data_IF_009601331711
#
_entry.id   IF_009601331711
#
_cell.length_a   1.000
_cell.length_b   1.000
_cell.length_c   1.000
_cell.angle_alpha   90.00
_cell.angle_beta   90.00
_cell.angle_gamma   90.00
#
_symmetry.space_group_name_H-M   'P 1'
#
loop_
_entity.id
_entity.type
_entity.pdbx_description
1 polymer ?
#
# COMPACT_ATOMS: atom_id res chain seq x y z
N UNK A 1 -23.92 6.49 6.18
CA UNK A 1 -22.95 7.45 6.60
C UNK A 1 -22.56 8.34 5.37
N UNK A 2 -22.66 9.93 5.27
CA UNK A 2 -21.80 10.27 4.37
C UNK A 2 -20.84 10.04 4.67
N UNK A 3 -19.60 9.93 3.53
CA UNK A 3 -17.92 9.79 3.44
C UNK A 3 -17.38 10.42 2.28
N UNK A 4 -16.36 11.47 2.95
CA UNK A 4 -15.44 12.26 1.77
C UNK A 4 -13.81 11.45 2.41
N UNK A 5 -13.83 11.37 0.32
CA UNK A 5 -12.07 10.93 0.49
C UNK A 5 -11.67 12.03 -0.67
N UNK A 6 -10.71 12.59 -0.06
CA UNK A 6 -9.47 13.12 -0.74
C UNK A 6 -8.81 12.25 -1.95
N UNK A 7 -8.35 12.61 -3.01
CA UNK A 7 -7.96 11.74 -3.40
C UNK A 7 -6.64 13.06 -4.25
N UNK A 8 -4.91 13.20 -3.81
CA UNK A 8 -4.00 13.53 -4.21
C UNK A 8 -3.06 13.30 -5.01
N UNK A 9 -3.38 13.84 -6.37
CA UNK A 9 -2.50 13.18 -7.69
C UNK A 9 -3.49 12.52 -8.65
N UNK A 10 -3.94 13.16 -9.64
CA UNK A 10 -4.91 12.57 -10.56
C UNK A 10 -3.69 11.87 -11.98
N UNK A 11 -1.97 11.28 -11.83
CA UNK A 11 -2.15 10.23 -12.32
C UNK A 11 -2.72 8.96 -12.13
N UNK A 12 -2.13 8.30 -13.37
CA UNK A 12 -2.68 7.30 -13.66
C UNK A 12 -3.20 6.52 -12.13
N UNK A 13 -2.36 6.22 -11.12
CA UNK A 13 -2.83 5.77 -10.00
C UNK A 13 -4.26 6.46 -9.19
N UNK A 14 -3.81 7.49 -9.19
CA UNK A 14 -5.03 8.59 -8.07
C UNK A 14 -5.91 8.42 -9.29
N UNK A 15 -6.33 8.38 -10.35
CA UNK A 15 -7.51 8.78 -10.96
C UNK A 15 -8.31 7.33 -11.23
N UNK A 16 -7.13 5.91 -11.21
CA UNK A 16 -7.70 4.50 -11.16
C UNK A 16 -8.04 4.15 -9.34
N UNK A 17 -7.47 4.81 -8.63
CA UNK A 17 -8.23 5.00 -7.13
C UNK A 17 -9.73 5.63 -7.19
N UNK A 18 -10.00 6.82 -7.46
CA UNK A 18 -11.23 7.54 -7.82
C UNK A 18 -11.80 6.60 -8.52
N UNK A 19 -11.62 6.39 -9.67
CA UNK A 19 -12.76 5.59 -10.24
C UNK A 19 -12.91 4.10 -9.58
N UNK A 20 -12.05 3.49 -9.05
CA UNK A 20 -12.43 2.50 -8.13
C UNK A 20 -13.27 2.54 -7.05
N UNK A 21 -12.60 3.52 -6.11
CA UNK A 21 -13.91 4.24 -5.34
C UNK A 21 -15.46 4.66 -5.77
N UNK A 22 -15.49 4.81 -7.03
CA UNK A 22 -16.84 5.30 -7.72
C UNK A 22 -17.53 4.17 -7.84
N UNK A 23 -17.18 3.03 -8.17
CA UNK A 23 -18.03 1.43 -8.55
C UNK A 23 -18.80 0.97 -6.83
N UNK A 24 -17.49 1.54 -6.18
CA UNK A 24 -18.84 0.83 -4.65
C UNK A 24 -18.84 1.93 -3.79
N UNK A 25 -19.51 1.52 -2.89
CA UNK A 25 -20.36 2.14 -1.82
C UNK A 25 -19.09 3.11 -0.72
N UNK A 26 -18.02 2.51 -0.79
CA UNK A 26 -16.84 3.25 0.74
C UNK A 26 -17.20 4.81 0.76
N UNK A 27 -16.89 5.35 -0.39
CA UNK A 27 -17.22 7.16 -0.62
C UNK A 27 -18.73 7.61 -1.01
N UNK A 28 -18.79 8.64 -0.71
CA UNK A 28 -20.27 9.27 -1.21
C UNK A 28 -19.60 10.47 -1.80
N UNK A 29 -18.50 11.09 -1.83
CA UNK A 29 -18.15 12.06 -1.79
C UNK A 29 -16.48 11.97 -2.58
N UNK A 30 -15.93 12.25 -3.48
CA UNK A 30 -14.32 12.05 -3.91
C UNK A 30 -14.38 13.43 -4.18
N UNK A 31 -12.70 13.63 -3.70
CA UNK A 31 -11.97 15.07 -4.00
C UNK A 31 -11.01 14.29 -4.98
N UNK A 32 -10.56 14.83 -6.03
CA UNK A 32 -9.75 14.50 -6.66
C UNK A 32 -8.84 15.96 -7.16
N UNK A 33 -7.20 16.10 -6.62
CA UNK A 33 -6.65 17.14 -6.62
C UNK A 33 -5.14 16.78 -7.34
N UNK A 34 -5.11 17.40 -8.18
CA UNK A 34 -3.59 17.34 -9.09
C UNK A 34 -3.61 19.11 -9.36
N UNK A 35 -1.85 18.98 -9.57
CA UNK A 35 -1.12 20.60 -10.09
C UNK A 35 -1.33 20.91 -11.55
N UNK A 36 -1.78 19.68 -12.08
CA UNK A 36 -2.58 19.68 -13.59
C UNK A 36 -4.11 19.32 -13.59
N UNK A 37 -4.83 20.99 -13.64
CA UNK A 37 -6.20 21.34 -13.37
C UNK A 37 -6.85 20.73 -14.40
N UNK A 38 -6.36 20.70 -16.13
CA UNK A 38 -7.60 20.39 -17.15
C UNK A 38 -7.11 19.24 -17.15
N UNK A 39 -5.98 18.45 -16.99
CA UNK A 39 -6.11 16.94 -16.32
C UNK A 39 -7.01 15.76 -15.47
N UNK A 40 -7.11 16.86 -14.20
CA UNK A 40 -8.08 16.65 -13.11
C UNK A 40 -9.17 17.01 -13.48
N UNK A 41 -9.77 18.43 -13.99
CA UNK A 41 -10.67 18.40 -14.77
C UNK A 41 -11.48 17.02 -15.79
N UNK A 42 -10.97 16.71 -16.28
CA UNK A 42 -10.97 15.37 -17.48
C UNK A 42 -10.83 14.20 -17.31
N UNK A 43 -10.21 13.77 -15.56
CA UNK A 43 -10.24 12.34 -15.29
C UNK A 43 -11.83 12.42 -14.33
N UNK A 44 -12.41 13.60 -14.05
CA UNK A 44 -13.66 13.90 -13.21
C UNK A 44 -14.78 14.05 -14.10
N UNK A 45 -14.51 14.36 -15.26
CA UNK A 45 -15.68 14.43 -16.29
C UNK A 45 -16.16 12.65 -16.51
N UNK A 46 -14.82 11.95 -17.16
CA UNK A 46 -14.94 10.71 -17.54
C UNK A 46 -15.86 9.77 -16.25
N UNK A 47 -15.63 9.99 -15.00
CA UNK A 47 -15.64 9.11 -13.96
C UNK A 47 -17.05 9.86 -13.66
N UNK A 48 -17.46 10.74 -13.96
CA UNK A 48 -18.84 11.30 -13.10
C UNK A 48 -19.98 11.01 -14.73
N UNK A 49 -19.97 10.49 -15.86
CA UNK A 49 -20.60 10.50 -16.81
C UNK A 49 -20.87 8.97 -16.18
N UNK A 50 -19.74 8.23 -16.02
CA UNK A 50 -20.28 7.20 -15.69
C UNK A 50 -21.16 6.59 -14.70
N UNK A 51 -21.39 7.88 -13.61
CA UNK A 51 -22.26 7.80 -12.31
C UNK A 51 -23.71 7.21 -12.85
N UNK A 52 -24.39 7.27 -13.49
CA UNK A 52 -25.70 6.92 -14.32
C UNK A 52 -25.73 5.76 -13.94
N UNK A 53 -25.44 5.21 -14.21
CA UNK A 53 -25.38 3.26 -14.17
C UNK A 53 -24.90 2.55 -13.07
N UNK A 54 -25.13 3.73 -11.38
CA UNK A 54 -24.28 2.94 -10.48
C UNK A 54 -25.43 4.45 -9.21
N UNK A 55 -25.04 3.52 -7.75
CA UNK A 55 -25.56 4.65 -6.66
C UNK A 55 -24.80 5.89 -7.39
N UNK A 56 -25.28 6.78 -6.50
CA UNK A 56 -25.18 8.22 -6.68
C UNK A 56 -23.98 8.26 -5.68
N UNK A 57 -22.86 9.22 -6.47
CA UNK A 57 -22.11 9.43 -6.18
C UNK A 57 -21.44 11.10 -6.64
N UNK A 58 -20.33 11.76 -5.54
CA UNK A 58 -20.18 13.06 -6.23
C UNK A 58 -18.79 13.01 -6.32
N UNK A 59 -18.33 13.58 -7.13
CA UNK A 59 -16.40 13.32 -7.64
C UNK A 59 -16.86 14.48 -8.43
N UNK A 60 -15.91 15.52 -7.81
CA UNK A 60 -15.00 16.82 -8.37
C UNK A 60 -13.98 17.22 -8.31
N UNK A 61 -13.06 17.94 -9.40
CA UNK A 61 -11.88 18.13 -9.38
C UNK A 61 -11.37 19.71 -8.19
N UNK A 62 -10.85 19.29 -7.20
CA UNK A 62 -10.99 20.32 -5.87
C UNK A 62 -9.90 20.93 -6.03
N UNK A 63 -9.41 21.78 -4.97
CA UNK A 63 -8.16 22.19 -4.44
C UNK A 63 -8.31 21.69 -2.59
N UNK A 64 -7.01 21.96 -2.20
CA UNK A 64 -6.72 21.61 -0.75
C UNK A 64 -7.83 22.30 0.16
N UNK A 65 -9.07 23.39 0.23
CA UNK A 65 -9.86 23.80 0.42
C UNK A 65 -11.13 22.71 0.34
N UNK A 66 -11.07 22.36 -1.00
CA UNK A 66 -12.41 21.15 -1.06
C UNK A 66 -12.27 20.02 -0.30
N UNK A 67 -10.86 19.39 0.35
CA UNK A 67 -10.18 18.38 1.16
C UNK A 67 -10.85 18.94 2.28
N UNK A 68 -11.74 20.06 2.94
CA UNK A 68 -11.76 20.01 4.51
C UNK A 68 -13.12 19.22 4.29
N UNK A 69 -13.03 18.46 5.95
CA UNK A 69 -13.65 17.48 6.06
C UNK A 69 -13.72 16.34 5.91
N UNK A 70 -12.88 15.70 5.12
CA UNK A 70 -12.52 14.47 4.49
C UNK A 70 -12.10 13.51 5.47
N UNK A 71 -12.81 12.01 5.86
CA UNK A 71 -12.65 11.05 6.68
C UNK A 71 -11.40 10.51 5.91
N UNK A 72 -10.94 10.52 4.76
CA UNK A 72 -9.99 9.63 4.58
C UNK A 72 -9.23 10.61 3.49
N UNK A 73 -7.88 10.33 3.25
CA UNK A 73 -6.90 11.36 2.44
C UNK A 73 -6.03 9.87 1.83
N UNK A 74 -5.71 10.24 0.39
CA UNK A 74 -5.17 9.28 -0.62
C UNK A 74 -4.00 10.32 -1.10
N UNK A 75 -2.43 9.82 -0.80
CA UNK A 75 -1.51 10.74 -1.50
C UNK A 75 -0.86 9.84 -2.44
N UNK A 76 -0.87 9.82 -3.52
CA UNK A 76 -0.47 9.34 -4.94
C UNK A 76 0.17 10.32 -5.43
N UNK A 77 0.49 11.33 -5.07
CA UNK A 77 1.47 12.86 -5.65
C UNK A 77 3.22 12.27 -5.87
N UNK A 78 3.22 12.17 -6.75
CA UNK A 78 5.09 11.90 -7.14
C UNK A 78 5.66 11.97 -8.37
N UNK A 79 6.37 11.18 -8.30
CA UNK A 79 7.43 11.22 -10.00
C UNK A 79 8.16 10.15 -10.02
N UNK A 80 7.67 9.45 -11.35
CA UNK A 80 8.05 8.44 -11.70
C UNK A 80 9.61 8.34 -12.12
N UNK A 81 10.45 7.38 -11.90
CA UNK A 81 11.57 7.06 -11.67
C UNK A 81 12.12 7.01 -13.35
N UNK A 82 12.68 8.57 -13.95
CA UNK A 82 13.57 8.49 -15.21
C UNK A 82 14.74 8.07 -15.39
N UNK A 83 14.96 7.26 -17.01
CA UNK A 83 15.86 6.72 -17.26
C UNK A 83 17.43 7.14 -17.09
N UNK A 84 18.67 6.40 -15.93
CA UNK A 84 19.54 7.54 -15.34
C UNK A 84 19.46 7.99 -13.87
N UNK A 85 18.59 7.97 -13.48
CA UNK A 85 17.70 8.53 -12.05
C UNK A 85 18.44 7.86 -10.99
N UNK A 86 19.11 7.93 -10.01
CA UNK A 86 19.70 7.38 -8.90
C UNK A 86 18.11 7.34 -7.81
N UNK A 87 18.12 6.12 -7.14
CA UNK A 87 16.89 5.82 -6.08
C UNK A 87 16.76 7.11 -5.18
N UNK A 88 17.95 7.61 -4.83
CA UNK A 88 18.11 8.91 -3.90
C UNK A 88 17.69 9.77 -4.66
N UNK A 89 17.84 10.15 -5.73
CA UNK A 89 17.45 11.70 -6.25
C UNK A 89 15.88 11.48 -6.59
N UNK A 90 14.99 10.32 -6.62
CA UNK A 90 14.14 10.14 -6.72
C UNK A 90 13.28 10.01 -5.86
N UNK A 91 14.08 9.68 -4.48
CA UNK A 91 13.24 10.05 -3.20
C UNK A 91 13.19 11.43 -2.62
N UNK A 92 14.17 11.75 -3.06
CA UNK A 92 14.38 13.48 -2.81
C UNK A 92 13.40 14.08 -3.63
N UNK A 93 13.25 13.81 -4.48
CA UNK A 93 12.24 14.76 -5.75
C UNK A 93 11.05 14.85 -4.99
N UNK A 94 10.28 13.26 -4.44
CA UNK A 94 9.42 13.14 -3.76
C UNK A 94 8.40 13.54 -2.71
N UNK A 95 10.44 13.45 -1.63
CA UNK A 95 10.24 14.07 -0.32
C UNK A 95 10.00 15.34 -0.37
N UNK A 96 10.29 16.00 -1.57
CA UNK A 96 10.10 17.94 -1.89
C UNK A 96 8.95 17.88 -2.34
N UNK A 97 8.05 17.00 -3.01
CA UNK A 97 6.44 17.09 -3.46
C UNK A 97 5.88 17.22 -1.85
N UNK A 98 6.14 15.87 -1.12
CA UNK A 98 5.67 15.85 0.06
C UNK A 98 5.64 17.11 1.05
N UNK A 99 6.85 17.84 1.21
CA UNK A 99 7.07 18.76 1.70
C UNK A 99 6.03 19.69 1.83
N UNK A 100 5.82 19.91 0.33
CA UNK A 100 5.21 21.33 -0.08
C UNK A 100 3.36 20.73 -0.01
N UNK A 101 2.83 19.63 -0.31
CA UNK A 101 1.48 18.86 -0.03
C UNK A 101 1.23 19.11 1.63
N UNK A 102 2.36 18.45 2.49
CA UNK A 102 1.99 18.18 3.93
C UNK A 102 0.62 19.66 4.40
N UNK A 103 1.78 20.28 4.58
CA UNK A 103 1.29 21.62 5.78
C UNK A 103 -0.51 22.05 5.33
N UNK A 104 -0.54 22.00 3.72
CA UNK A 104 -1.31 22.28 2.78
C UNK A 104 -2.96 21.27 3.23
N UNK A 105 -2.19 20.05 3.22
CA UNK A 105 -3.55 19.20 3.23
C UNK A 105 -3.94 18.83 4.60
N UNK A 106 -2.53 18.71 5.59
CA UNK A 106 -3.58 18.52 7.21
C UNK A 106 -3.67 19.60 7.90
N UNK A 107 -3.58 20.95 7.39
CA UNK A 107 -5.03 22.02 7.52
C UNK A 107 -5.98 22.22 6.89
N UNK A 108 -6.27 21.67 5.98
CA UNK A 108 -7.49 21.25 5.55
C UNK A 108 -8.58 20.08 6.09
N UNK A 109 -7.63 18.93 6.41
CA UNK A 109 -8.39 17.84 6.99
C UNK A 109 -7.39 16.85 8.18
N UNK A 110 -7.17 17.51 8.80
CA UNK A 110 -6.30 17.25 10.44
C UNK A 110 -7.04 15.95 10.90
N UNK A 111 -7.96 16.09 10.88
CA UNK A 111 -8.59 14.41 11.51
C UNK A 111 -8.76 13.50 10.35
N UNK A 112 -8.56 13.41 9.37
CA UNK A 112 -8.48 12.20 8.35
C UNK A 112 -7.67 11.47 8.95
N UNK A 113 -7.58 10.24 8.28
CA UNK A 113 -7.11 8.86 7.89
C UNK A 113 -6.12 9.08 6.85
N UNK A 114 -4.69 9.14 6.65
CA UNK A 114 -3.82 9.27 5.66
C UNK A 114 -3.34 8.45 5.51
N UNK A 115 -3.24 8.12 3.58
CA UNK A 115 -2.89 6.63 3.67
C UNK A 115 -2.27 7.22 1.96
N UNK A 116 -1.12 6.78 2.60
CA UNK A 116 0.23 6.84 1.43
C UNK A 116 0.47 5.81 0.16
N UNK A 117 0.63 6.11 -0.87
CA UNK A 117 0.50 4.96 -2.18
C UNK A 117 1.96 5.97 -2.96
N UNK A 118 2.44 7.02 -2.99
CA UNK A 118 3.74 7.43 -3.92
C UNK A 118 4.71 6.31 -3.07
N UNK A 119 5.68 5.88 -4.20
CA UNK A 119 6.82 5.71 -3.82
C UNK A 119 8.33 6.66 -4.00
N UNK A 120 9.14 6.46 -3.25
CA UNK A 120 9.25 5.42 -2.27
C UNK A 120 8.74 4.88 -1.12
N UNK A 121 7.37 4.27 -0.86
CA UNK A 121 6.67 4.46 -0.01
C UNK A 121 6.59 4.20 1.60
N UNK A 122 7.33 3.25 1.80
CA UNK A 122 8.42 3.55 3.28
C UNK A 122 8.94 4.91 3.79
N UNK A 123 9.66 4.82 2.67
CA UNK A 123 10.23 6.60 3.02
C UNK A 123 9.47 7.93 3.36
N UNK A 124 8.75 7.43 2.37
CA UNK A 124 7.24 8.80 2.50
C UNK A 124 6.41 8.62 3.27
N UNK A 125 6.13 7.56 3.73
CA UNK A 125 5.08 7.29 4.77
C UNK A 125 5.75 7.85 5.96
N UNK A 126 7.52 7.57 6.23
CA UNK A 126 8.25 8.25 7.25
C UNK A 126 8.48 9.54 7.52
N UNK A 127 8.71 9.86 6.28
CA UNK A 127 8.79 11.92 5.82
C UNK A 127 7.52 12.26 6.49
N UNK A 128 6.41 11.77 6.03
CA UNK A 128 5.18 12.07 6.02
C UNK A 128 4.72 12.39 7.92
N UNK A 129 4.91 11.12 8.40
CA UNK A 129 5.14 11.03 9.87
C UNK A 129 6.01 12.21 10.78
N UNK A 130 6.78 12.36 9.40
CA UNK A 130 7.81 13.23 10.94
C UNK A 130 7.08 15.00 10.57
N UNK A 131 7.06 15.28 9.71
CA UNK A 131 6.47 16.36 9.11
C UNK A 131 4.95 17.14 9.69
N UNK A 132 4.25 16.33 9.62
CA UNK A 132 2.97 16.53 9.54
C UNK A 132 2.20 17.11 10.61
N UNK A 133 2.76 16.39 11.78
CA UNK A 133 2.22 16.73 13.10
C UNK A 133 0.90 15.94 13.87
N UNK A 134 0.97 14.67 13.12
CA UNK A 134 -0.35 14.05 12.80
C UNK A 134 0.15 13.47 13.63
N UNK A 135 -1.13 12.25 14.24
CA UNK A 135 -0.81 10.88 15.79
C UNK A 135 -0.56 9.74 14.89
N UNK A 136 0.79 9.18 14.54
CA UNK A 136 0.61 8.07 13.66
C UNK A 136 -0.19 6.96 13.95
N UNK A 137 -1.12 6.87 14.54
CA UNK A 137 -2.31 6.20 14.02
C UNK A 137 -3.24 6.57 12.91
N UNK A 138 -3.13 7.44 12.37
CA UNK A 138 -3.55 8.37 11.14
C UNK A 138 -3.01 8.28 10.48
N UNK A 139 -1.97 7.39 10.08
CA UNK A 139 -0.65 7.54 8.80
C UNK A 139 -0.54 5.96 8.76
N UNK A 140 -0.79 5.90 7.25
CA UNK A 140 -0.73 4.32 7.06
C UNK A 140 -0.36 4.61 5.47
N UNK A 141 1.28 3.81 5.31
CA UNK A 141 1.65 3.34 4.06
C UNK A 141 1.79 2.03 3.48
N UNK A 142 0.74 2.57 1.89
CA UNK A 142 0.43 1.23 1.58
C UNK A 142 1.45 -0.05 1.34
N UNK A 143 2.87 0.38 1.85
CA UNK A 143 3.67 -1.02 1.63
C UNK A 143 3.23 -2.35 1.16
N UNK A 144 3.53 -3.40 1.65
CA UNK A 144 3.77 -4.99 0.88
C UNK A 144 2.14 -5.41 0.90
N UNK A 145 0.81 -4.63 0.77
CA UNK A 145 0.23 -5.31 0.89
C UNK A 145 -0.48 -5.87 -0.75
N UNK A 146 -0.15 -5.08 -1.64
CA UNK A 146 0.05 -5.64 -3.34
C UNK A 146 0.98 -6.69 -2.84
N UNK A 147 2.10 -6.86 -2.71
CA UNK A 147 3.40 -7.69 -2.81
C UNK A 147 2.80 -9.13 -2.55
N UNK A 148 1.90 -8.91 -0.79
CA UNK A 148 1.27 -9.90 -0.34
C UNK A 148 -0.12 -10.78 -1.24
N UNK A 149 -0.74 -9.41 -1.89
CA UNK A 149 -1.54 -10.16 -3.15
C UNK A 149 -0.77 -11.06 -4.14
N UNK A 150 0.42 -10.30 -4.87
CA UNK A 150 0.86 -11.03 -5.80
C UNK A 150 1.82 -12.53 -5.03
N UNK A 151 1.97 -12.48 -4.59
CA UNK A 151 2.19 -13.49 -3.85
C UNK A 151 1.22 -15.03 -3.45
N UNK A 152 0.22 -14.10 -2.82
CA UNK A 152 -1.43 -15.11 -2.95
C UNK A 152 -1.68 -15.68 -4.49
N UNK A 153 -1.11 -14.84 -5.11
CA UNK A 153 -1.49 -15.19 -6.78
C UNK A 153 -0.89 -16.58 -6.95
N UNK A 154 0.52 -16.36 -6.37
CA UNK A 154 1.95 -17.31 -6.97
C UNK A 154 1.43 -18.71 -6.18
N UNK A 155 1.55 -18.64 -5.34
CA UNK A 155 0.60 -19.78 -4.55
C UNK A 155 -0.56 -20.68 -4.91
N UNK A 156 -1.26 -19.43 -5.01
CA UNK A 156 -3.17 -19.72 -5.90
C UNK A 156 -3.06 -20.91 -7.09
N UNK A 157 -1.69 -19.63 -8.26
CA UNK A 157 -1.84 -21.02 -9.14
C UNK A 157 -1.38 -21.57 -9.29
N UNK A 158 -0.22 -22.18 -8.67
CA UNK A 158 0.46 -23.01 -8.62
C UNK A 158 -0.05 -24.53 -7.53
N UNK A 159 -0.61 -24.36 -7.17
CA UNK A 159 -1.68 -24.94 -6.01
C UNK A 159 -3.22 -25.40 -6.59
N UNK A 160 -3.54 -24.11 -7.48
CA UNK A 160 -4.83 -24.42 -7.94
C UNK A 160 -5.69 -24.32 -6.63
N UNK A 161 -5.13 -23.44 -5.96
CA UNK A 161 -5.82 -23.08 -4.08
C UNK A 161 -6.85 -21.83 -4.23
N UNK A 162 -7.89 -21.96 -4.13
CA UNK A 162 -8.10 -19.98 -4.52
C UNK A 162 -7.61 -19.27 -3.45
N UNK A 163 -7.28 -17.92 -3.82
CA UNK A 163 -6.14 -16.99 -2.95
C UNK A 163 -6.84 -16.59 -1.34
N UNK A 164 -8.26 -16.96 -1.29
CA UNK A 164 -8.85 -16.56 0.30
C UNK A 164 -8.53 -17.52 1.02
N UNK A 165 -7.92 -18.66 0.55
CA UNK A 165 -7.92 -19.54 1.78
C UNK A 165 -6.20 -19.86 1.66
N UNK A 166 -5.15 -19.14 1.10
CA UNK A 166 -3.95 -18.62 1.34
C UNK A 166 -3.72 -17.65 2.38
N UNK A 167 -2.75 -18.02 3.47
CA UNK A 167 -2.37 -16.93 4.42
C UNK A 167 -0.62 -16.73 4.64
N UNK A 168 -0.17 -15.70 3.61
CA UNK A 168 1.00 -15.54 3.26
C UNK A 168 0.97 -14.24 3.26
N UNK A 169 2.47 -13.77 3.43
CA UNK A 169 2.52 -12.32 3.51
C UNK A 169 4.16 -12.08 2.99
N UNK A 170 4.50 -10.58 2.81
CA UNK A 170 5.19 -9.89 2.42
C UNK A 170 5.81 -9.08 3.22
N UNK A 171 7.04 -9.14 4.09
CA UNK A 171 7.46 -7.89 5.06
C UNK A 171 9.13 -7.11 4.61
N UNK A 172 9.12 -6.31 5.48
CA UNK A 172 9.99 -5.19 4.56
C UNK A 172 9.32 -4.07 3.92
N UNK A 173 10.43 -3.66 3.11
CA UNK A 173 10.55 -2.45 2.52
C UNK A 173 9.32 -3.03 1.46
N UNK A 174 9.01 -1.90 0.73
CA UNK A 174 8.52 -2.31 -0.71
C UNK A 174 9.06 -1.87 -1.47
N UNK A 175 10.15 -3.48 -2.03
CA UNK A 175 11.18 -2.75 -2.56
C UNK A 175 12.19 -4.26 -2.96
N UNK A 176 13.66 -3.86 -2.93
CA UNK A 176 14.37 -5.04 -3.60
C UNK A 176 15.23 -5.71 -2.11
N UNK A 177 14.33 -5.09 -0.60
CA UNK A 177 14.77 -6.13 0.03
C UNK A 177 13.20 -6.35 1.34
N UNK A 178 12.30 -6.34 0.33
CA UNK A 178 11.43 -7.32 1.08
C UNK A 178 11.55 -9.00 0.69
N UNK A 179 11.13 -9.59 1.89
CA UNK A 179 10.71 -10.79 1.92
C UNK A 179 9.74 -11.75 2.64
N UNK A 180 9.67 -13.18 2.36
CA UNK A 180 8.13 -13.81 2.51
C UNK A 180 8.64 -14.37 3.83
N UNK A 181 7.84 -14.47 5.17
CA UNK A 181 8.31 -14.75 6.00
C UNK A 181 7.47 -16.59 5.87
N UNK A 182 7.96 -17.65 5.39
CA UNK A 182 7.25 -18.44 5.19
C UNK A 182 6.98 -19.53 6.14
N UNK A 183 7.57 -19.62 7.72
CA UNK A 183 7.06 -19.40 9.01
C UNK A 183 5.56 -19.07 8.98
N UNK A 184 5.18 -18.51 8.44
CA UNK A 184 3.86 -17.64 8.57
C UNK A 184 2.97 -18.02 7.55
N UNK A 185 3.43 -18.90 6.40
CA UNK A 185 2.68 -19.41 5.18
C UNK A 185 1.90 -20.29 5.60
N UNK A 186 0.36 -20.68 5.28
CA UNK A 186 -0.35 -21.35 5.55
C UNK A 186 -1.73 -21.46 4.18
N UNK A 187 -2.21 -22.59 4.28
CA UNK A 187 -3.54 -22.87 2.95
C UNK A 187 -4.59 -23.73 4.56
N UNK A 188 -5.50 -22.59 4.50
CA UNK A 188 -6.29 -22.75 5.11
C UNK A 188 -5.93 -23.51 7.38
N UNK A 189 -4.90 -22.91 7.33
CA UNK A 189 -4.52 -23.36 8.92
C UNK A 189 -3.56 -24.16 8.50
N UNK A 190 -3.25 -25.17 7.76
CA UNK A 190 -2.52 -26.09 7.40
C UNK A 190 -1.10 -25.43 6.96
N UNK A 191 0.29 -25.51 7.59
CA UNK A 191 1.20 -24.71 7.55
C UNK A 191 1.74 -25.12 6.00
N UNK A 192 2.30 -24.59 5.10
CA UNK A 192 2.42 -24.74 3.44
C UNK A 192 3.26 -25.73 3.15
N UNK A 193 4.22 -26.00 3.77
CA UNK A 193 5.48 -27.12 4.36
C UNK A 193 4.37 -28.31 4.16
N UNK A 194 3.30 -28.74 5.17
CA UNK A 194 2.87 -29.65 5.84
C UNK A 194 1.88 -29.87 4.55
N UNK A 195 0.90 -28.63 3.69
CA UNK A 195 0.42 -29.01 2.88
C UNK A 195 0.59 -29.45 1.44
N UNK A 196 2.04 -29.10 1.55
CA UNK A 196 2.85 -29.83 0.00
C UNK A 196 3.27 -31.58 0.75
N UNK A 197 3.66 -31.82 1.60
CA UNK A 197 3.68 -32.82 1.84
C UNK A 197 3.13 -34.27 1.77
N UNK A 198 1.50 -33.45 2.46
CA UNK A 198 0.17 -34.06 1.98
C UNK A 198 0.09 -33.80 0.65
N UNK A 199 -0.02 -33.74 0.14
CA UNK A 199 -0.93 -33.32 -1.45
C UNK A 199 0.57 -34.16 -2.10
N UNK A 200 1.74 -34.19 -1.93
CA UNK A 200 2.60 -35.31 -2.77
C UNK A 200 2.47 -36.25 -2.44
N UNK A 201 1.96 -36.73 -0.88
CA UNK A 201 1.95 -38.19 -0.84
C UNK A 201 0.55 -38.59 -1.86
N UNK A 202 -0.76 -37.56 -1.89
CA UNK A 202 -1.55 -38.21 -2.67
C UNK A 202 -1.59 -37.94 -4.35
N UNK A 203 -0.52 -37.30 -4.62
CA UNK A 203 -0.21 -37.48 -6.25
C UNK A 203 -0.93 -36.19 -6.71
N UNK A 204 -1.14 -35.47 -5.65
CA UNK A 204 -2.25 -34.32 -6.06
C UNK A 204 -1.49 -33.20 -6.65
N UNK A 205 -0.12 -33.18 -6.30
CA UNK A 205 1.30 -31.81 -6.45
C UNK A 205 1.95 -32.49 -7.43
N UNK A 206 2.64 -31.91 -8.51
CA UNK A 206 3.40 -32.39 -9.21
C UNK A 206 5.06 -32.13 -8.54
N UNK A 207 4.98 -31.05 -8.07
CA UNK A 207 6.50 -30.15 -7.76
C UNK A 207 5.96 -29.24 -6.23
N UNK A 208 6.96 -29.07 -5.42
CA UNK A 208 6.68 -28.01 -4.16
C UNK A 208 6.87 -26.64 -4.72
N UNK A 209 6.50 -25.17 -4.32
CA UNK A 209 6.65 -24.37 -4.67
C UNK A 209 8.02 -23.97 -4.71
N UNK A 210 8.83 -23.55 -5.67
CA UNK A 210 10.33 -22.97 -5.82
C UNK A 210 9.73 -21.41 -4.93
N UNK A 211 10.78 -21.18 -3.18
CA UNK A 211 10.17 -20.00 -2.74
C UNK A 211 11.46 -18.94 -2.98
N UNK A 212 12.67 -19.43 -3.86
CA UNK A 212 13.53 -17.80 -4.55
C UNK A 212 12.71 -17.58 -5.46
N UNK A 213 12.04 -18.45 -6.54
CA UNK A 213 11.58 -17.94 -7.68
C UNK A 213 10.16 -17.20 -7.41
N UNK A 214 9.43 -17.59 -6.39
CA UNK A 214 8.04 -17.34 -5.81
C UNK A 214 8.89 -15.81 -5.71
N UNK A 215 9.71 -15.76 -4.79
CA UNK A 215 10.46 -14.45 -4.20
C UNK A 215 10.70 -13.11 -5.14
N UNK A 216 11.11 -13.91 -6.17
CA UNK A 216 11.72 -12.78 -7.31
C UNK A 216 10.78 -12.33 -8.05
N UNK A 217 9.89 -13.33 -8.75
CA UNK A 217 8.49 -13.04 -9.24
C UNK A 217 7.74 -11.87 -8.52
N UNK A 218 7.78 -12.05 -7.32
CA UNK A 218 6.77 -10.75 -6.40
C UNK A 218 7.68 -9.81 -6.46
N UNK A 219 8.78 -9.69 -6.37
CA UNK A 219 9.77 -8.40 -6.44
C UNK A 219 9.82 -7.63 -7.91
N UNK A 220 9.83 -8.87 -8.85
CA UNK A 220 10.05 -7.73 -10.32
C UNK A 220 8.48 -7.80 -10.65
N UNK A 221 7.55 -7.93 -10.61
CA UNK A 221 5.93 -8.05 -10.95
C UNK A 221 5.81 -6.45 -11.70
N UNK A 222 5.91 -5.69 -10.53
CA UNK A 222 5.87 -4.39 -10.80
C UNK A 222 6.54 -3.76 -12.28
N UNK A 223 7.90 -3.67 -12.00
CA UNK A 223 8.73 -3.71 -13.12
C UNK A 223 8.19 -4.66 -14.45
N UNK A 224 8.03 -5.54 -14.83
CA UNK A 224 7.61 -6.32 -15.85
C UNK A 224 6.20 -5.59 -16.44
N UNK A 225 5.34 -5.52 -15.41
CA UNK A 225 4.43 -4.64 -15.82
C UNK A 225 4.52 -3.13 -16.55
N UNK A 226 5.21 -2.25 -16.04
CA UNK A 226 5.61 -1.37 -16.26
C UNK A 226 6.16 -1.46 -17.54
N UNK A 227 7.28 -2.38 -17.78
CA UNK A 227 7.98 -2.69 -18.71
C UNK A 227 6.95 -2.66 -20.27
N UNK A 228 5.66 -3.74 -19.89
CA UNK A 228 4.84 -4.19 -20.78
C UNK A 228 3.98 -3.41 -21.22
N UNK A 229 3.43 -2.02 -20.23
CA UNK A 229 2.30 -1.51 -20.17
C UNK A 229 2.71 -0.16 -20.00
N UNK A 230 3.69 0.53 -19.74
CA UNK A 230 3.70 1.75 -19.33
C UNK A 230 3.56 1.99 -17.64
N UNK A 231 2.86 1.33 -16.87
CA UNK A 231 2.35 1.63 -15.24
C UNK A 231 1.88 0.54 -14.54
N UNK A 232 1.92 0.48 -13.87
CA UNK A 232 0.74 -0.18 -13.28
C UNK A 232 0.07 0.42 -12.39
N UNK A 233 -1.28 0.23 -12.20
CA UNK A 233 -2.39 1.13 -11.15
C UNK A 233 -3.56 0.12 -10.66
N UNK A 234 -3.74 -0.43 -11.61
CA UNK A 234 -5.51 -1.80 -11.26
C UNK A 234 -5.23 -2.33 -9.68
N UNK A 235 -4.14 -3.15 -10.32
CA UNK A 235 -3.61 -4.16 -8.60
C UNK A 235 -3.45 -3.05 -7.20
N UNK A 236 -2.74 -1.77 -7.69
CA UNK A 236 -2.68 -0.93 -7.11
C UNK A 236 -3.65 -0.40 -5.84
N UNK A 237 -4.40 -0.11 -7.29
CA UNK A 237 -5.80 0.56 -7.07
C UNK A 237 -6.64 -0.61 -6.25
N UNK A 238 -7.07 -1.42 -6.30
CA UNK A 238 -7.29 -2.92 -5.31
C UNK A 238 -6.97 -2.99 -4.15
N UNK A 239 -5.53 -2.66 -4.15
CA UNK A 239 -5.20 -3.04 -2.55
C UNK A 239 -5.23 -1.85 -1.95
N UNK A 240 -5.28 -0.74 -2.45
CA UNK A 240 -5.75 0.82 -1.76
C UNK A 240 -6.99 0.34 -1.63
N UNK A 241 -8.17 0.15 -2.09
CA UNK A 241 -9.50 0.01 -1.67
C UNK A 241 -9.96 -1.05 -0.68
N UNK A 242 -8.84 -2.20 -0.73
CA UNK A 242 -8.83 -2.96 0.40
C UNK A 242 -8.57 -2.21 1.49
N UNK A 243 -7.55 -1.21 1.79
CA UNK A 243 -7.28 -0.68 2.86
C UNK A 243 -8.43 -0.23 3.33
N UNK A 244 -9.04 1.00 2.22
CA UNK A 244 -10.34 1.77 3.24
C UNK A 244 -11.43 0.99 3.53
N UNK A 245 -11.25 -0.26 2.24
CA UNK A 245 -12.24 -1.33 3.01
C UNK A 245 -12.47 -1.65 4.94
N UNK A 246 -10.85 -1.77 5.20
CA UNK A 246 -10.69 -1.82 6.42
C UNK A 246 -10.85 -0.97 7.39
N UNK A 247 -10.69 0.55 7.22
CA UNK A 247 -10.82 1.60 7.58
C UNK A 247 -12.47 1.93 7.62
N UNK A 248 -13.12 1.70 7.55
CA UNK A 248 -14.74 2.10 7.43
C UNK A 248 -15.21 0.78 8.22
N UNK A 249 -14.68 -0.50 7.87
CA UNK A 249 -15.99 -1.23 8.58
C UNK A 249 -15.66 -1.56 9.71
N UNK A 250 -17.19 -2.05 10.48
CA UNK A 250 -17.13 -2.17 11.70
C UNK A 250 -16.00 -3.22 13.13
N UNK A 251 -15.34 -3.79 11.78
CA UNK A 251 -14.59 -4.77 12.83
C UNK A 251 -12.96 -4.50 11.76
N UNK A 252 -11.82 -4.23 13.43
CA UNK A 252 -10.71 -4.27 12.47
C UNK A 252 -9.86 -5.36 11.48
N UNK A 253 -9.26 -4.97 10.68
CA UNK A 253 -8.94 -5.96 9.69
C UNK A 253 -6.89 -6.26 10.14
N UNK A 254 -6.35 -7.36 9.56
CA UNK A 254 -4.99 -7.65 9.77
C UNK A 254 -4.35 -7.09 8.15
N UNK A 255 -3.34 -6.42 7.78
CA UNK A 255 -2.97 -6.12 6.49
C UNK A 255 -1.42 -5.61 6.81
N UNK A 256 -0.59 -6.35 5.47
CA UNK A 256 0.62 -5.75 5.63
C UNK A 256 1.23 -4.07 4.90
N UNK A 257 0.97 -3.43 5.68
CA UNK A 257 1.27 -2.03 5.22
C UNK A 257 1.97 -1.66 6.04
N UNK A 258 2.91 -0.09 5.81
CA UNK A 258 3.97 0.47 6.39
C UNK A 258 3.48 1.85 7.18
N UNK A 259 4.17 1.33 8.28
CA UNK A 259 3.83 2.05 9.57
C UNK A 259 4.87 1.87 10.70
N UNK A 260 5.27 3.26 11.38
CA UNK A 260 6.53 3.32 12.19
C UNK A 260 6.46 1.97 13.06
N UNK A 261 7.72 1.63 13.20
CA UNK A 261 8.38 0.59 14.20
C UNK A 261 8.52 1.77 15.23
N UNK A 262 8.30 0.64 16.85
CA UNK A 262 8.66 1.33 18.09
C UNK A 262 9.22 -0.04 19.18
N UNK A 263 10.40 -0.27 18.26
CA UNK A 263 11.14 -1.59 18.87
C UNK A 263 10.59 -3.16 18.71
N UNK A 264 9.42 -2.68 17.78
CA UNK A 264 8.79 -4.36 17.65
C UNK A 264 10.37 -5.01 16.44
N UNK A 265 10.54 -6.41 17.04
CA UNK A 265 11.51 -7.29 16.22
C UNK A 265 13.24 -6.58 16.90
N UNK A 266 13.25 -5.88 17.51
CA UNK A 266 14.47 -4.27 17.97
C UNK A 266 14.63 -3.59 16.77
N UNK A 267 13.68 -3.35 15.85
CA UNK A 267 13.45 -2.48 15.60
C UNK A 267 13.07 -1.19 15.46
N UNK A 268 13.41 -0.03 15.21
CA UNK A 268 12.70 1.50 16.21
C UNK A 268 13.13 2.39 15.00
N UNK A 269 12.20 3.33 14.99
CA UNK A 269 12.34 4.74 14.29
C UNK A 269 12.33 4.53 12.75
N UNK A 270 11.40 3.71 12.29
CA UNK A 270 11.45 3.64 10.68
C UNK A 270 9.99 2.98 10.24
N UNK A 271 9.74 3.82 9.39
CA UNK A 271 7.88 2.96 8.67
C UNK A 271 8.27 1.79 7.61
N UNK A 272 8.16 0.58 7.82
CA UNK A 272 8.28 -0.74 7.14
C UNK A 272 7.09 -1.19 7.30
N UNK A 273 6.97 -2.77 6.95
CA UNK A 273 5.60 -3.43 6.61
C UNK A 273 6.13 -4.48 7.27
N UNK A 274 4.75 -4.83 8.57
CA UNK A 274 4.45 -6.07 9.17
C UNK A 274 3.08 -6.37 9.34
N UNK A 275 2.61 -7.09 9.49
CA UNK A 275 1.29 -7.25 9.97
C UNK A 275 1.00 -6.25 11.12
N UNK A 276 0.05 -5.88 10.11
CA UNK A 276 -0.58 -4.41 11.68
C UNK A 276 -2.24 -4.55 11.29
N UNK A 277 -2.57 -4.22 12.94
CA UNK A 277 -4.05 -3.79 12.90
C UNK A 277 -4.64 -2.77 12.67
N UNK A 278 -5.52 -2.45 11.82
CA UNK A 278 -5.96 -1.06 11.10
C UNK A 278 -7.60 -1.25 11.59
N UNK A 279 -8.12 0.06 11.43
CA UNK A 279 -9.83 -0.07 11.37
C UNK A 279 -9.87 1.30 11.79
N UNK A 280 -11.09 1.42 11.74
CA UNK A 280 -11.81 2.76 11.64
C UNK A 280 -10.89 4.01 12.33
N UNK A 281 -10.26 3.58 13.88
CA UNK A 281 -9.61 4.40 14.12
C UNK A 281 -7.96 4.96 13.77
N UNK A 282 -7.92 4.14 12.45
CA UNK A 282 -6.50 4.23 12.12
C UNK A 282 -6.12 2.80 12.59
N UNK A 283 -4.44 3.12 12.52
CA UNK A 283 -3.78 2.01 13.13
C UNK A 283 -3.48 1.49 14.48
N UNK A 284 -3.95 0.58 15.06
CA UNK A 284 -4.47 0.02 16.48
C UNK A 284 -2.86 -0.31 16.91
N UNK A 285 -1.79 -1.12 16.39
CA UNK A 285 -1.00 -1.99 17.08
C UNK A 285 -0.17 -2.89 15.40
N UNK A 286 0.98 -3.96 15.76
CA UNK A 286 1.50 -4.82 15.12
C UNK A 286 0.70 -6.23 15.63
N UNK A 287 0.63 -6.95 15.12
CA UNK A 287 0.79 -8.17 15.06
C UNK A 287 1.50 -9.11 15.57
N UNK A 288 1.55 -9.40 17.31
CA UNK A 288 2.91 -10.06 17.75
C UNK A 288 2.92 -11.84 17.60
N UNK A 289 3.56 -11.51 15.89
CA UNK A 289 3.83 -13.12 15.02
C UNK A 289 4.96 -13.23 15.58
N UNK A 290 5.41 -14.87 16.31
CA UNK A 290 7.05 -14.89 16.21
C UNK A 290 7.69 -15.12 14.42
N UNK A 291 8.52 -14.74 14.52
CA UNK A 291 9.87 -14.98 13.45
C UNK A 291 10.98 -15.94 13.63
N UNK A 292 11.31 -16.66 12.76
CA UNK A 292 12.36 -17.13 12.95
C UNK A 292 13.61 -16.19 12.98
N UNK A 293 14.73 -16.54 13.90
CA UNK A 293 15.53 -15.78 13.40
C UNK A 293 16.24 -15.34 12.33
N UNK A 294 16.08 -16.30 11.42
CA UNK A 294 16.49 -15.77 10.31
C UNK A 294 15.96 -14.47 9.38
N UNK A 295 14.30 -14.57 9.68
CA UNK A 295 13.10 -13.78 9.05
C UNK A 295 13.19 -12.92 9.89
N UNK A 296 13.66 -12.40 11.02
CA UNK A 296 13.96 -11.63 12.00
C UNK A 296 14.73 -10.35 11.54
N UNK A 297 16.17 -10.91 11.28
CA UNK A 297 17.23 -10.91 10.72
C UNK A 297 17.30 -10.37 9.47
N UNK A 298 16.38 -10.81 8.56
CA UNK A 298 16.04 -10.44 7.26
C UNK A 298 14.95 -9.24 7.46
N UNK A 299 14.24 -9.57 8.44
CA UNK A 299 13.82 -8.07 8.65
C UNK A 299 14.28 -6.37 8.80
N UNK A 300 15.53 -7.04 10.18
CA UNK A 300 16.53 -5.94 10.21
C UNK A 300 17.30 -5.47 9.39
N UNK A 301 17.86 -6.25 8.18
CA UNK A 301 18.09 -5.78 6.97
C UNK A 301 17.86 -4.79 5.93
N UNK A 302 16.44 -5.48 5.71
CA UNK A 302 15.55 -4.54 5.12
C UNK A 302 14.97 -3.26 5.56
N UNK A 303 14.93 -2.88 7.43
CA UNK A 303 14.51 -1.73 7.69
C UNK A 303 16.31 -0.67 7.90
N UNK A 304 17.21 -1.55 7.94
CA UNK A 304 18.46 -0.72 7.70
C UNK A 304 18.48 -0.13 6.41
N UNK A 305 18.22 -0.73 5.22
CA UNK A 305 18.17 -0.24 4.10
C UNK A 305 17.51 0.92 3.76
N UNK A 306 16.31 0.83 4.27
CA UNK A 306 15.39 2.35 4.95
C UNK A 306 15.61 3.41 5.33
N UNK A 307 16.63 3.19 6.40
CA UNK A 307 17.53 3.92 7.33
C UNK A 307 18.38 4.75 6.61
N UNK A 308 18.89 3.44 5.75
CA UNK A 308 20.27 4.59 4.97
C UNK A 308 19.84 5.20 4.29
N UNK A 309 18.65 5.29 3.77
CA UNK A 309 18.01 6.24 2.32
C UNK A 309 17.67 7.29 3.05
N UNK A 310 17.06 7.09 4.13
CA UNK A 310 16.30 8.29 5.26
C UNK A 310 17.41 9.19 5.57
N UNK A 311 18.41 8.88 5.93
CA UNK A 311 19.57 9.39 6.67
C UNK A 311 20.09 9.98 5.27
N UNK A 312 19.99 9.76 3.80
CA UNK A 312 20.68 10.22 2.88
C UNK A 312 19.61 11.91 2.47
N UNK A 313 18.58 12.06 2.72
CA UNK A 313 17.72 12.96 2.17
C UNK A 313 17.41 14.18 3.43
N UNK A 314 17.53 15.57 2.99
CA UNK A 314 16.96 16.51 3.16
C UNK A 314 14.84 16.63 3.83
N UNK A 315 15.31 16.42 5.24
CA UNK A 315 13.49 16.16 5.74
C UNK A 315 13.29 16.92 6.08
#
# INVERSE_FOLDING_TARGET
MSRKITVIGAGNVGSTIAYTLSLGTIASEIVLIDINKEKVEGEVMDIVQGTSFREPISVIAGDYEDAKNSDIVIITSGVGRKPGQSRIDLAQINVDILKQITPKIVAAAPKALYVLVSNPVDVLTYVFTKISGLDESQIIGSGTILDTARLRYDISHHYKVAQKNIHAYVYGEHGDTSFIPWSLADVSGCSLSMYEDLMARKGTIAERLDREETLHYVQKSGGEIIAKKGATFYAVSASVNKILTALVAAYDSVATVSTMLHGEYGIDDVCISTMTIIGPEGVKGKVPVELTEEEVEKLRLSANALKNVINSLDI
#
